data_IF_343164453539
#
_entry.id   IF_343164453539
#
_cell.length_a   1.000
_cell.length_b   1.000
_cell.length_c   1.000
_cell.angle_alpha   90.00
_cell.angle_beta   90.00
_cell.angle_gamma   90.00
#
_symmetry.space_group_name_H-M   'P 1'
#
loop_
_entity.id
_entity.type
_entity.pdbx_description
1 polymer ?
#
# COMPACT_ATOMS: atom_id res chain seq x y z
N UNK A 1 9.56 -22.25 -10.35
CA UNK A 1 9.12 -21.49 -9.67
C UNK A 1 10.31 -20.31 -10.60
N UNK A 2 11.30 -20.24 -9.83
CA UNK A 2 12.94 -19.10 -10.28
C UNK A 2 13.20 -19.56 -11.61
N UNK A 3 12.94 -20.00 -12.66
CA UNK A 3 13.61 -20.21 -13.77
C UNK A 3 12.92 -19.89 -14.91
N UNK A 4 11.37 -19.33 -14.41
CA UNK A 4 10.43 -19.11 -15.91
C UNK A 4 9.49 -17.63 -15.67
N UNK A 5 10.60 -16.73 -14.35
CA UNK A 5 10.30 -15.21 -14.33
C UNK A 5 11.25 -14.24 -14.40
N UNK A 6 11.87 -13.86 -15.84
CA UNK A 6 13.28 -12.96 -15.98
C UNK A 6 12.51 -11.63 -15.20
N UNK A 7 13.26 -11.02 -14.19
CA UNK A 7 13.43 -9.88 -13.87
C UNK A 7 13.42 -9.67 -12.58
N UNK A 8 11.95 -9.43 -11.02
CA UNK A 8 12.41 -9.12 -9.91
C UNK A 8 11.70 -10.25 -9.27
N UNK A 9 12.56 -10.27 -8.36
CA UNK A 9 12.34 -11.83 -7.60
C UNK A 9 11.76 -11.58 -5.89
N UNK A 10 10.63 -11.74 -5.67
CA UNK A 10 10.35 -12.16 -4.66
C UNK A 10 10.88 -12.59 -3.99
N UNK A 11 10.77 -11.52 -2.95
CA UNK A 11 11.86 -11.69 -1.73
C UNK A 11 10.94 -12.54 -0.17
N UNK A 12 11.89 -12.99 0.43
CA UNK A 12 10.75 -13.47 1.64
C UNK A 12 10.61 -11.73 2.60
N UNK A 13 9.39 -11.83 3.40
CA UNK A 13 8.88 -10.41 3.81
C UNK A 13 10.09 -10.58 5.24
N UNK A 14 10.47 -9.38 5.06
CA UNK A 14 11.60 -9.05 6.62
C UNK A 14 10.63 -8.03 7.58
N UNK A 15 10.47 -8.58 8.92
CA UNK A 15 10.15 -8.04 9.68
C UNK A 15 10.58 -6.27 9.98
N UNK A 16 11.86 -6.39 9.47
CA UNK A 16 12.85 -4.93 10.20
C UNK A 16 12.94 -4.69 8.65
N UNK A 17 12.91 -4.84 7.99
CA UNK A 17 13.43 -4.06 6.08
C UNK A 17 12.13 -3.81 5.38
N UNK A 18 12.14 -2.73 5.49
CA UNK A 18 11.19 -1.75 4.41
C UNK A 18 11.39 -2.19 2.84
N UNK A 19 12.55 -2.21 2.26
CA UNK A 19 13.26 -2.25 1.63
C UNK A 19 12.40 -3.92 0.62
N UNK A 20 12.71 -4.76 1.43
CA UNK A 20 11.94 -6.54 0.77
C UNK A 20 10.52 -6.27 0.62
N UNK A 21 9.58 -5.48 1.61
CA UNK A 21 8.31 -5.41 1.07
C UNK A 21 8.19 -3.94 -0.31
N UNK A 22 9.04 -3.41 -0.21
CA UNK A 22 8.98 -2.46 -1.61
C UNK A 22 9.11 -3.55 -2.71
N UNK A 23 10.19 -4.17 -2.45
CA UNK A 23 10.83 -5.16 -3.97
C UNK A 23 9.56 -6.15 -4.31
N UNK A 24 8.92 -7.15 -3.12
CA UNK A 24 8.44 -7.95 -3.14
C UNK A 24 6.87 -7.04 -4.06
N UNK A 25 6.21 -5.92 -3.52
CA UNK A 25 5.08 -5.36 -4.27
C UNK A 25 5.50 -4.86 -5.68
N UNK A 26 7.02 -4.46 -5.91
CA UNK A 26 7.22 -4.50 -7.35
C UNK A 26 7.12 -5.25 -7.79
N UNK A 27 7.69 -6.42 -7.40
CA UNK A 27 7.51 -8.08 -8.59
C UNK A 27 6.17 -8.15 -8.84
N UNK A 28 5.48 -8.01 -8.17
CA UNK A 28 4.03 -8.46 -8.03
C UNK A 28 3.29 -7.56 -9.21
N UNK A 29 3.73 -6.12 -9.30
CA UNK A 29 3.19 -5.10 -9.69
C UNK A 29 4.13 -4.97 -11.18
N UNK A 30 4.71 -5.41 -11.78
CA UNK A 30 5.49 -5.27 -12.87
C UNK A 30 5.49 -6.79 -13.47
N UNK A 31 5.38 -7.75 -12.97
CA UNK A 31 5.21 -9.25 -13.29
C UNK A 31 4.27 -9.68 -13.19
N UNK A 32 2.89 -9.20 -12.90
CA UNK A 32 1.71 -9.61 -12.73
C UNK A 32 1.25 -11.01 -13.51
N UNK A 33 1.17 -10.64 -14.45
CA UNK A 33 0.88 -11.76 -15.26
C UNK A 33 2.13 -12.61 -15.25
N UNK A 34 3.02 -12.88 -15.64
CA UNK A 34 3.81 -14.01 -15.27
C UNK A 34 4.02 -14.88 -14.43
N UNK A 35 3.55 -13.99 -12.85
CA UNK A 35 2.95 -14.67 -11.75
C UNK A 35 1.95 -15.77 -11.84
N UNK A 36 1.53 -14.73 -12.69
CA UNK A 36 0.00 -15.80 -12.73
C UNK A 36 -0.02 -17.05 -13.99
N UNK A 37 0.66 -16.99 -14.83
CA UNK A 37 0.62 -17.61 -15.83
C UNK A 37 1.51 -19.13 -14.74
N UNK A 38 3.11 -18.25 -14.18
CA UNK A 38 3.53 -20.12 -13.61
C UNK A 38 2.68 -20.22 -12.08
N UNK A 39 1.49 -19.50 -11.90
CA UNK A 39 0.62 -20.04 -10.77
C UNK A 39 -0.59 -21.14 -11.67
N UNK A 40 -0.61 -20.58 -12.37
CA UNK A 40 -1.35 -21.76 -13.26
C UNK A 40 -0.83 -23.62 -13.95
N UNK A 41 0.86 -22.62 -14.63
CA UNK A 41 1.04 -23.86 -14.98
C UNK A 41 1.74 -24.74 -13.62
N UNK A 42 1.83 -24.43 -12.69
CA UNK A 42 1.75 -25.25 -11.06
C UNK A 42 0.53 -25.86 -10.63
N UNK A 43 -0.40 -25.30 -10.95
CA UNK A 43 -1.67 -25.94 -10.65
C UNK A 43 -1.99 -27.13 -11.66
N UNK A 44 -1.35 -27.21 -12.53
CA UNK A 44 -1.65 -28.02 -13.79
C UNK A 44 -0.62 -29.38 -13.59
N UNK A 45 0.77 -28.89 -13.36
CA UNK A 45 1.45 -29.93 -13.18
C UNK A 45 2.14 -30.51 -12.04
N UNK A 46 1.66 -29.91 -10.95
CA UNK A 46 1.97 -30.39 -9.52
C UNK A 46 1.52 -31.97 -9.16
N UNK A 47 2.22 -32.32 -8.45
CA UNK A 47 1.68 -33.75 -8.05
C UNK A 47 0.75 -33.60 -6.51
N UNK A 48 1.00 -32.27 -6.01
CA UNK A 48 0.06 -32.22 -4.56
C UNK A 48 -0.82 -31.49 -4.25
N UNK A 49 -2.12 -32.05 -4.10
CA UNK A 49 -3.22 -31.45 -4.76
C UNK A 49 -4.07 -30.33 -3.94
N UNK A 50 -3.02 -30.21 -2.80
CA UNK A 50 -3.21 -28.78 -2.41
C UNK A 50 -2.50 -27.62 -2.72
N UNK A 51 -1.26 -28.26 -3.20
CA UNK A 51 -0.26 -26.75 -4.12
C UNK A 51 -1.21 -26.70 -5.20
N UNK A 52 -1.88 -27.70 -5.68
CA UNK A 52 -2.53 -27.59 -6.99
C UNK A 52 -3.77 -26.59 -6.64
N UNK A 53 -4.50 -26.98 -6.13
CA UNK A 53 -5.32 -25.86 -5.36
C UNK A 53 -5.06 -24.58 -4.86
N UNK A 54 -4.40 -24.32 -3.99
CA UNK A 54 -3.85 -23.15 -3.39
C UNK A 54 -3.05 -22.45 -4.75
N UNK A 55 -2.53 -22.81 -5.68
CA UNK A 55 -2.09 -21.99 -7.25
C UNK A 55 -2.61 -21.54 -7.87
N UNK A 56 -4.00 -22.37 -8.20
CA UNK A 56 -4.96 -22.15 -9.02
C UNK A 56 -6.34 -20.85 -8.39
N UNK A 57 -6.05 -20.99 -6.89
CA UNK A 57 -7.26 -19.98 -6.25
C UNK A 57 -6.41 -18.73 -5.97
N UNK A 58 -4.86 -18.81 -5.92
CA UNK A 58 -3.97 -17.34 -5.64
C UNK A 58 -3.85 -16.55 -7.31
N UNK A 59 -3.91 -17.62 -8.67
CA UNK A 59 -4.20 -17.45 -9.85
C UNK A 59 -5.66 -16.56 -10.15
N UNK A 60 -6.59 -17.03 -9.52
CA UNK A 60 -8.01 -16.70 -10.26
C UNK A 60 -8.67 -15.77 -9.43
N UNK A 61 -8.48 -16.19 -8.15
CA UNK A 61 -9.33 -15.39 -7.21
C UNK A 61 -8.46 -13.77 -6.14
N UNK A 62 -6.97 -13.98 -6.33
CA UNK A 62 -6.61 -12.94 -5.88
C UNK A 62 -6.04 -12.28 -7.29
N UNK A 63 -5.06 -12.71 -8.29
CA UNK A 63 -4.20 -12.47 -8.95
C UNK A 63 -5.37 -11.65 -10.39
N UNK A 64 -6.75 -12.08 -10.16
CA UNK A 64 -7.75 -12.12 -11.11
C UNK A 64 -8.40 -11.23 -10.52
N UNK A 65 -8.36 -10.64 -9.62
CA UNK A 65 -9.35 -10.04 -8.90
C UNK A 65 -8.91 -8.10 -9.09
N UNK A 66 -9.79 -7.08 -9.48
CA UNK A 66 -9.46 -6.25 -10.16
C UNK A 66 -9.25 -5.24 -8.55
N UNK A 67 -10.11 -5.64 -7.52
CA UNK A 67 -9.72 -5.00 -6.21
C UNK A 67 -8.08 -5.71 -5.86
N UNK A 68 -7.63 -6.62 -6.29
CA UNK A 68 -6.44 -6.72 -5.94
C UNK A 68 -5.68 -5.65 -6.76
N UNK A 69 -5.63 -5.90 -7.68
CA UNK A 69 -5.03 -5.02 -8.77
C UNK A 69 -5.22 -3.54 -8.52
N UNK A 70 -5.65 -2.79 -7.76
CA UNK A 70 -5.68 -1.53 -7.54
C UNK A 70 -4.60 -1.06 -6.11
N UNK A 71 -5.11 -2.88 -5.20
CA UNK A 71 -4.76 -2.42 -3.98
C UNK A 71 -3.08 -2.71 -4.36
N UNK A 72 -2.76 -3.28 -4.93
CA UNK A 72 -1.19 -3.60 -5.32
C UNK A 72 -0.42 -2.30 -6.08
N UNK A 73 -1.31 -1.08 -6.94
CA UNK A 73 -0.55 -0.18 -7.46
C UNK A 73 -0.76 0.83 -6.03
N UNK A 74 -1.48 1.01 -5.38
CA UNK A 74 -1.81 2.23 -3.97
C UNK A 74 -0.62 1.58 -3.25
N UNK A 75 -0.38 0.32 -3.04
CA UNK A 75 0.84 -0.19 -1.63
C UNK A 75 2.29 0.24 -2.35
N UNK A 76 2.30 -0.04 -3.68
CA UNK A 76 3.74 0.27 -4.64
C UNK A 76 3.61 1.73 -4.39
N UNK A 77 2.97 2.58 -4.78
CA UNK A 77 3.09 3.78 -4.76
C UNK A 77 3.79 4.54 -3.22
N UNK A 78 2.35 4.05 -2.54
CA UNK A 78 2.89 4.60 -0.77
C UNK A 78 4.09 4.09 -0.27
N UNK A 79 4.44 3.04 -0.49
CA UNK A 79 6.28 2.20 -0.03
C UNK A 79 7.06 2.82 -0.91
N UNK A 80 6.86 3.02 -2.11
CA UNK A 80 8.24 3.68 -2.48
C UNK A 80 8.13 4.91 -2.38
N UNK A 81 7.66 5.72 -2.29
CA UNK A 81 7.45 6.92 -1.22
C UNK A 81 8.09 7.00 -0.17
N UNK A 82 7.42 6.17 0.67
CA UNK A 82 8.03 6.50 1.73
C UNK A 82 9.64 5.36 1.74
N UNK A 83 9.89 4.46 1.16
CA UNK A 83 11.25 3.87 0.84
C UNK A 83 12.65 4.57 0.40
N UNK A 84 11.68 5.69 -0.07
CA UNK A 84 13.51 6.70 -1.10
C UNK A 84 13.45 7.56 -0.13
N UNK A 85 12.49 8.14 0.79
CA UNK A 85 12.67 8.98 1.64
C UNK A 85 13.55 8.41 2.98
N UNK A 86 13.29 7.12 3.45
CA UNK A 86 13.79 6.12 4.38
C UNK A 86 15.33 5.66 3.96
N UNK A 87 15.44 5.09 2.87
CA UNK A 87 17.07 5.33 2.55
C UNK A 87 17.87 7.02 2.32
N UNK A 88 17.10 7.94 1.81
CA UNK A 88 17.34 8.87 2.25
C UNK A 88 18.05 9.26 3.63
N UNK A 89 17.20 9.29 4.64
CA UNK A 89 17.08 9.26 6.32
C UNK A 89 18.40 8.70 6.48
N UNK A 90 18.77 7.32 5.97
CA UNK A 90 20.10 6.45 6.98
C UNK A 90 21.48 6.53 6.05
N UNK A 91 21.16 7.69 5.15
CA UNK A 91 22.81 8.30 4.98
C UNK A 91 23.41 8.94 6.39
N UNK A 92 24.85 8.40 6.55
CA UNK A 92 25.42 8.51 7.67
C UNK A 92 25.83 10.00 7.94
N UNK A 93 25.83 11.17 6.60
CA UNK A 93 26.11 12.37 7.09
C UNK A 93 24.66 13.11 7.03
N UNK A 94 23.87 12.55 7.31
CA UNK A 94 22.30 12.72 7.39
C UNK A 94 22.16 14.45 8.86
N UNK A 95 21.84 15.25 8.64
CA UNK A 95 21.73 16.55 9.27
C UNK A 95 20.37 16.16 9.72
N UNK A 96 19.73 16.64 10.95
CA UNK A 96 18.35 16.42 12.07
C UNK A 96 17.57 17.02 10.78
N UNK A 97 18.08 18.74 10.86
CA UNK A 97 17.59 19.64 10.10
C UNK A 97 16.84 19.06 8.35
N UNK A 98 18.16 18.09 7.96
CA UNK A 98 17.59 17.53 6.69
C UNK A 98 16.17 16.63 6.47
N UNK A 99 16.82 15.75 7.58
CA UNK A 99 15.87 14.70 7.93
C UNK A 99 14.70 15.74 7.89
N UNK A 100 14.33 16.20 9.11
CA UNK A 100 12.77 16.70 9.62
C UNK A 100 12.22 17.19 7.85
N UNK A 101 13.38 18.24 6.79
CA UNK A 101 12.14 18.81 6.06
C UNK A 101 12.26 17.51 5.21
N UNK A 102 12.87 16.63 5.18
CA UNK A 102 12.11 15.22 4.13
C UNK A 102 11.49 14.65 4.82
N UNK A 103 10.96 14.22 5.79
CA UNK A 103 9.52 13.82 6.77
C UNK A 103 8.77 14.65 6.34
N UNK A 104 8.86 16.06 6.47
CA UNK A 104 7.74 17.11 6.36
C UNK A 104 7.13 17.28 4.58
N UNK A 105 8.31 17.02 3.77
CA UNK A 105 8.22 16.74 2.10
C UNK A 105 7.27 15.56 1.85
N UNK A 106 7.87 14.56 2.33
CA UNK A 106 6.78 13.50 2.52
C UNK A 106 5.57 13.54 3.02
N UNK A 107 5.47 13.45 4.05
CA UNK A 107 3.71 14.11 4.63
C UNK A 107 3.04 15.01 3.61
N UNK A 108 3.45 16.35 3.16
CA UNK A 108 2.84 17.48 1.97
C UNK A 108 2.82 16.67 0.79
N UNK A 109 3.78 15.62 0.42
CA UNK A 109 3.36 14.86 -0.74
C UNK A 109 1.95 13.34 -0.70
N UNK A 110 2.07 13.44 0.68
CA UNK A 110 0.75 12.30 0.90
C UNK A 110 -0.47 13.26 1.09
N UNK A 111 -0.48 14.52 1.42
CA UNK A 111 -1.80 15.16 1.63
C UNK A 111 -2.24 15.44 0.03
N UNK A 112 -1.05 15.87 -0.74
CA UNK A 112 -1.60 16.22 -2.02
C UNK A 112 -2.15 14.54 -2.33
N UNK A 113 -1.10 13.98 -2.32
CA UNK A 113 -1.69 12.46 -3.26
C UNK A 113 -2.80 11.76 -2.81
N UNK A 114 -3.67 12.42 -1.46
CA UNK A 114 -4.68 11.62 -1.17
C UNK A 114 -5.68 12.45 -1.56
N UNK A 115 -5.48 13.94 -2.63
CA UNK A 115 -6.58 14.60 -2.83
C UNK A 115 -6.82 14.19 -4.56
N UNK A 116 -5.90 14.10 -5.08
CA UNK A 116 -5.70 14.13 -6.75
C UNK A 116 -5.42 12.86 -6.84
N UNK A 117 -4.70 11.60 -6.43
CA UNK A 117 -4.20 10.61 -6.91
C UNK A 117 -5.06 8.88 -7.22
N UNK A 118 -6.14 8.97 -6.63
CA UNK A 118 -7.03 8.09 -6.66
C UNK A 118 -7.42 8.13 -7.90
N UNK A 119 -7.88 9.27 -9.22
CA UNK A 119 -8.47 8.28 -10.39
C UNK A 119 -7.35 7.94 -11.81
N UNK A 120 -5.97 8.38 -11.25
CA UNK A 120 -4.57 7.89 -11.83
C UNK A 120 -4.44 6.74 -11.48
N UNK A 121 -4.60 6.10 -10.37
CA UNK A 121 -4.42 4.72 -9.71
C UNK A 121 -5.31 3.69 -10.34
N UNK A 122 -6.48 4.35 -10.51
CA UNK A 122 -7.70 3.47 -11.19
C UNK A 122 -6.89 3.24 -12.64
N UNK A 123 -6.84 4.18 -13.39
CA UNK A 123 -5.87 4.18 -14.57
C UNK A 123 -5.08 3.15 -14.82
N UNK A 124 -4.37 3.34 -14.24
CA UNK A 124 -2.97 2.25 -13.67
C UNK A 124 -3.55 0.81 -13.59
N UNK A 125 -4.52 1.09 -12.72
CA UNK A 125 -4.80 -0.59 -12.53
C UNK A 125 -5.63 -1.57 -13.53
N UNK A 126 -6.87 -0.40 -14.13
CA UNK A 126 -7.12 -0.85 -15.75
C UNK A 126 -6.19 -1.16 -16.89
N UNK A 127 -5.12 -0.60 -16.95
CA UNK A 127 -3.78 -0.69 -17.95
C UNK A 127 -3.57 -2.47 -17.40
N UNK A 128 -3.00 -2.79 -16.11
CA UNK A 128 -2.95 -4.02 -15.72
C UNK A 128 -3.91 -4.79 -16.01
N UNK A 129 -5.08 -4.43 -15.32
CA UNK A 129 -5.85 -5.87 -15.56
C UNK A 129 -6.49 -5.79 -17.44
N UNK A 130 -6.43 -4.89 -18.12
CA UNK A 130 -6.50 -5.63 -19.64
C UNK A 130 -5.29 -6.15 -20.07
N UNK A 131 -4.22 -5.82 -19.78
CA UNK A 131 -2.84 -6.70 -20.06
C UNK A 131 -3.02 -8.35 -19.46
N UNK A 132 -3.72 -8.39 -18.51
CA UNK A 132 -3.84 -9.25 -17.71
C UNK A 132 -5.17 -10.30 -18.09
N UNK A 133 -5.98 -9.90 -19.44
CA UNK A 133 -7.60 -10.13 -19.44
C UNK A 133 -8.13 -10.40 -18.50
N UNK A 134 -8.22 -9.36 -17.68
CA UNK A 134 -8.94 -9.36 -16.12
C UNK A 134 -9.89 -8.26 -16.57
N UNK A 135 -11.48 -8.51 -16.24
CA UNK A 135 -12.35 -7.18 -16.51
C UNK A 135 -12.04 -6.23 -15.27
N UNK A 136 -11.87 -4.96 -15.75
CA UNK A 136 -11.29 -3.73 -14.81
C UNK A 136 -13.16 -3.06 -13.84
N UNK A 137 -13.64 -3.91 -13.71
CA UNK A 137 -14.99 -3.73 -12.59
C UNK A 137 -14.74 -4.49 -11.44
N UNK A 138 -15.24 -3.83 -10.34
CA UNK A 138 -15.08 -4.04 -8.93
C UNK A 138 -16.19 -5.34 -8.71
N UNK A 139 -16.33 -6.32 -8.02
CA UNK A 139 -17.27 -7.04 -7.78
C UNK A 139 -18.38 -6.44 -6.66
N UNK A 140 -19.28 -6.55 -7.16
CA UNK A 140 -20.43 -6.09 -6.04
C UNK A 140 -20.66 -6.92 -4.90
N UNK A 141 -19.89 -6.52 -3.79
CA UNK A 141 -20.69 -7.42 -2.17
C UNK A 141 -21.77 -6.94 -2.27
N UNK A 142 -22.29 -8.25 -2.15
CA UNK A 142 -23.37 -8.62 -1.40
C UNK A 142 -23.96 -8.10 -0.04
N UNK A 143 -25.09 -7.33 -0.18
CA UNK A 143 -25.33 -6.47 1.16
C UNK A 143 -26.66 -7.48 1.74
N UNK A 144 -25.76 -7.55 3.14
CA UNK A 144 -26.40 -8.69 4.11
C UNK A 144 -27.74 -7.62 4.56
N UNK A 145 -28.85 -7.79 4.26
CA UNK A 145 -30.10 -6.84 4.76
C UNK A 145 -30.40 -7.34 6.17
N UNK A 146 -29.57 -6.61 7.30
CA UNK A 146 -29.99 -7.23 8.50
C UNK A 146 -31.15 -7.03 8.97
N UNK A 147 -32.27 -8.07 9.67
CA UNK A 147 -33.58 -8.22 10.49
C UNK A 147 -33.51 -6.90 10.73
N UNK A 148 -34.18 -6.03 10.67
CA UNK A 148 -34.52 -5.12 11.98
C UNK A 148 -35.63 -5.95 12.67
N UNK A 149 -34.82 -5.21 14.20
CA UNK A 149 -35.93 -5.55 15.46
C UNK A 149 -36.69 -4.32 15.54
N UNK A 150 -37.83 -4.32 16.26
CA UNK A 150 -39.07 -3.68 15.92
C UNK A 150 -38.62 -1.86 15.85
N UNK A 151 -38.17 -1.74 16.81
CA UNK A 151 -37.37 -0.17 17.58
C UNK A 151 -36.05 0.30 17.24
N UNK A 152 -36.17 -0.17 15.73
CA UNK A 152 -34.58 0.45 15.60
C UNK A 152 -35.08 1.44 14.17
N UNK A 153 -34.75 2.73 14.79
CA UNK A 153 -34.98 4.03 13.91
C UNK A 153 -34.24 3.64 12.13
N UNK A 154 -34.80 4.37 11.01
CA UNK A 154 -34.35 3.96 10.18
C UNK A 154 -32.88 4.56 9.70
N UNK A 155 -32.10 3.78 9.91
CA UNK A 155 -30.33 4.59 9.78
C UNK A 155 -30.25 4.88 7.63
N UNK A 156 -29.87 6.12 8.23
CA UNK A 156 -30.02 6.68 6.58
C UNK A 156 -29.89 6.53 5.73
N UNK A 157 -30.93 5.85 4.23
CA UNK A 157 -30.53 5.50 3.18
C UNK A 157 -29.20 6.48 2.08
N UNK A 158 -28.56 7.29 2.98
CA UNK A 158 -27.35 7.74 2.56
C UNK A 158 -26.10 6.47 2.28
N UNK A 159 -26.11 5.68 2.94
CA UNK A 159 -24.98 4.81 2.77
C UNK A 159 -25.41 3.85 1.78
N UNK A 160 -26.69 3.59 1.65
CA UNK A 160 -26.90 2.63 0.98
C UNK A 160 -26.72 2.60 -0.57
N UNK A 161 -25.92 4.16 -1.26
CA UNK A 161 -26.24 4.24 -2.75
C UNK A 161 -24.39 4.20 -2.95
N UNK A 162 -24.16 4.34 -2.60
CA UNK A 162 -22.37 4.28 -2.62
C UNK A 162 -22.23 3.35 -3.39
N UNK A 163 -21.51 3.71 -4.31
CA UNK A 163 -20.76 3.03 -5.75
C UNK A 163 -19.54 2.03 -5.18
N UNK A 164 -19.27 0.89 -5.86
CA UNK A 164 -18.38 -0.36 -4.64
C UNK A 164 -16.92 0.78 -4.69
N UNK A 165 -16.54 1.41 -6.29
CA UNK A 165 -15.56 2.04 -6.11
C UNK A 165 -15.01 3.17 -5.38
N UNK A 166 -16.75 4.17 -4.83
CA UNK A 166 -16.39 4.98 -4.12
C UNK A 166 -15.56 4.35 -2.72
N UNK A 167 -16.50 3.26 -2.04
CA UNK A 167 -16.37 2.41 -1.30
C UNK A 167 -14.77 2.26 -1.00
N UNK A 168 -14.11 1.77 -2.07
CA UNK A 168 -12.70 1.26 -2.25
C UNK A 168 -11.64 3.18 -1.90
N UNK A 169 -12.49 4.14 -2.30
CA UNK A 169 -11.60 5.07 -2.30
C UNK A 169 -11.66 5.23 -1.30
N UNK A 170 -12.68 5.19 -0.14
CA UNK A 170 -12.93 5.96 0.65
C UNK A 170 -12.61 5.13 1.78
N UNK A 171 -12.83 3.75 1.92
CA UNK A 171 -12.72 2.56 2.99
C UNK A 171 -10.84 1.82 2.74
N UNK A 172 -10.84 2.22 1.82
CA UNK A 172 -9.22 1.39 1.28
C UNK A 172 -7.82 2.62 1.21
N UNK A 173 -8.31 3.43 0.24
CA UNK A 173 -7.27 4.15 -0.45
C UNK A 173 -6.74 5.71 0.86
N UNK A 174 -7.96 5.57 0.91
CA UNK A 174 -7.89 6.95 1.90
C UNK A 174 -7.45 6.59 3.36
N UNK A 175 -7.68 5.56 3.51
CA UNK A 175 -7.55 4.86 5.24
C UNK A 175 -6.11 4.61 5.17
N UNK A 176 -5.35 4.06 4.07
CA UNK A 176 -3.79 3.59 3.96
C UNK A 176 -2.93 5.13 4.39
N UNK A 177 -3.85 5.99 3.00
CA UNK A 177 -2.82 7.27 2.96
C UNK A 177 -3.44 8.28 4.79
N UNK A 178 -4.07 8.06 5.31
CA UNK A 178 -4.55 8.81 6.54
C UNK A 178 -3.55 8.14 7.48
N UNK A 179 -3.38 7.24 7.72
CA UNK A 179 -2.58 6.25 8.70
C UNK A 179 -1.53 6.70 8.42
N UNK A 180 -0.52 6.58 7.08
CA UNK A 180 0.69 7.03 6.33
C UNK A 180 0.87 8.58 7.54
N UNK A 181 0.49 8.91 6.69
CA UNK A 181 -0.21 11.22 7.44
C UNK A 181 -0.12 11.03 8.63
N UNK A 182 -0.66 9.93 9.34
CA UNK A 182 -1.14 10.41 10.87
C UNK A 182 0.16 9.58 11.67
N UNK A 183 1.07 8.32 10.81
CA UNK A 183 2.39 8.14 11.31
C UNK A 183 3.59 8.94 11.25
N UNK A 184 3.49 9.38 10.48
CA UNK A 184 4.43 10.14 9.67
C UNK A 184 4.31 11.71 10.54
N UNK A 185 3.50 12.37 10.74
CA UNK A 185 3.19 13.52 11.33
C UNK A 185 3.64 13.06 12.84
N UNK A 186 3.39 12.22 13.93
CA UNK A 186 3.62 11.72 14.90
C UNK A 186 5.09 11.85 15.04
N UNK A 187 5.99 10.88 14.01
CA UNK A 187 7.10 11.14 14.02
C UNK A 187 7.89 12.15 13.83
N UNK A 188 7.60 13.10 13.12
CA UNK A 188 7.87 14.52 13.06
C UNK A 188 7.77 15.31 14.24
N UNK A 189 6.64 15.21 14.77
CA UNK A 189 6.48 15.68 16.11
C UNK A 189 7.80 15.21 17.43
N UNK A 190 8.12 13.95 17.44
CA UNK A 190 8.63 13.69 18.20
C UNK A 190 10.31 13.75 17.85
N UNK A 191 10.62 14.18 16.48
CA UNK A 191 11.97 14.62 15.77
C UNK A 191 12.25 15.93 16.16
N UNK A 192 11.32 17.04 16.35
CA UNK A 192 10.92 18.29 16.85
C UNK A 192 11.35 18.15 18.46
N UNK A 193 10.68 17.68 18.85
CA UNK A 193 10.81 17.51 20.45
C UNK A 193 12.35 17.41 20.66
N UNK A 194 13.07 16.35 20.16
CA UNK A 194 14.22 16.03 20.31
C UNK A 194 15.40 17.09 19.68
N UNK A 195 15.21 17.46 18.48
CA UNK A 195 15.69 19.34 18.24
C UNK A 195 15.40 20.33 19.16
N UNK A 196 14.53 20.58 19.55
CA UNK A 196 14.39 21.38 20.94
C UNK A 196 14.96 21.21 22.13
N UNK A 197 15.11 19.78 22.81
CA UNK A 197 16.13 19.63 23.74
C UNK A 197 17.48 19.68 23.54
N UNK A 198 17.67 19.16 22.46
CA UNK A 198 19.09 19.25 21.93
C UNK A 198 19.81 20.09 21.51
N UNK A 199 19.48 21.75 21.13
CA UNK A 199 19.53 23.29 20.97
C UNK A 199 19.98 23.58 22.29
N UNK A 200 18.48 23.02 23.55
CA UNK A 200 18.71 23.75 24.33
C UNK A 200 19.73 22.99 25.27
N UNK A 201 20.15 22.03 25.48
CA UNK A 201 21.20 21.71 25.95
C UNK A 201 22.69 22.09 25.53
N UNK A 202 22.68 22.33 24.36
CA UNK A 202 24.17 23.18 23.50
C UNK A 202 24.08 24.49 24.10
N UNK A 203 23.10 25.02 24.40
CA UNK A 203 23.07 26.33 24.45
C UNK A 203 23.32 26.46 26.32
N UNK A 204 22.86 25.40 26.59
CA UNK A 204 23.68 25.45 28.24
C UNK A 204 24.88 24.98 28.68
N UNK A 205 25.36 24.66 27.90
CA UNK A 205 26.79 23.69 28.06
C UNK A 205 27.72 24.91 27.66
N UNK A 206 27.20 26.14 26.66
CA UNK A 206 27.84 27.41 26.31
C UNK A 206 28.14 28.46 27.77
N UNK A 207 26.84 28.19 28.69
CA UNK A 207 26.66 29.38 30.06
C UNK A 207 27.38 28.75 31.33
N UNK A 208 28.35 27.66 31.01
CA UNK A 208 29.03 27.13 32.36
C UNK A 208 30.66 28.04 32.45
N UNK A 209 30.57 28.98 33.21
CA UNK A 209 31.48 29.81 33.11
C UNK A 209 33.33 28.86 33.68
#
# INVERSE_FOLDING_TARGET
>A
MKDNISGFTLKPLSATRWESRVDSVKAIRFQMQDIREALLEVSDTDNDAAICTEAKSLATNELGDFEFIVAIVIWYEVLSAINLVSKQLQAKDMLIDIAVEKVQGLISFFTKYRETSFPNILESAKEIAREMDVEPTFRTKRKIKRKRQFDETPEDESIASQSTEESIRINYFLSIVDQAIASLTKRFEQYQGTKKLLVFCLLQRNYVP
#
